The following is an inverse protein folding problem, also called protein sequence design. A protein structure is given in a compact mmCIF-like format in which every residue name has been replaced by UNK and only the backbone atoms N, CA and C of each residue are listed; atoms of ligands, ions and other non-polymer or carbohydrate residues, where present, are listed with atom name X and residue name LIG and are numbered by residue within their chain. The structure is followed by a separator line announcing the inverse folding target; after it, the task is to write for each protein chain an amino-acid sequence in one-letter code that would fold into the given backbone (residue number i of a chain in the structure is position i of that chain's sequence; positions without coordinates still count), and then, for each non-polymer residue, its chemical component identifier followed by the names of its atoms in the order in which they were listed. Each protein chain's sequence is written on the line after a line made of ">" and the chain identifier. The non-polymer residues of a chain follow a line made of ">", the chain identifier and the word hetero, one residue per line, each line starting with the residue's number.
data_IF_869784378164
#
_entry.id   IF_869784378164
#
_cell.length_a   1.000
_cell.length_b   1.000
_cell.length_c   1.000
_cell.angle_alpha   90.00
_cell.angle_beta   90.00
_cell.angle_gamma   90.00
#
_symmetry.space_group_name_H-M   'P 1'
#
loop_
_entity.id
_entity.type
_entity.pdbx_description
1 polymer ?
#
# COMPACT_ATOMS: atom_id res chain seq x y z
N UNK A 1 -6.86 -0.04 2.64
CA UNK A 1 -5.49 0.16 2.63
C UNK A 1 -4.75 -0.27 3.83
N UNK A 2 -3.33 -0.46 3.93
CA UNK A 2 -2.79 -0.54 5.56
C UNK A 2 -1.17 0.18 4.78
N UNK A 3 -0.88 1.11 5.75
CA UNK A 3 0.18 1.69 6.35
C UNK A 3 1.19 0.96 7.32
N UNK A 4 2.11 1.22 7.42
CA UNK A 4 3.27 0.90 8.27
C UNK A 4 4.57 1.89 8.62
N UNK A 5 4.10 2.76 9.28
CA UNK A 5 5.17 3.73 10.31
C UNK A 5 5.93 3.96 10.95
N UNK A 6 7.01 4.47 11.13
CA UNK A 6 7.78 4.76 12.54
C UNK A 6 6.50 5.64 13.33
N UNK A 7 7.08 5.03 14.39
CA UNK A 7 5.65 5.29 15.38
C UNK A 7 5.52 6.61 15.72
N UNK A 8 6.93 7.88 15.60
CA UNK A 8 6.64 9.11 15.57
C UNK A 8 5.49 10.12 14.71
N UNK A 9 5.68 8.61 13.82
CA UNK A 9 4.90 9.45 12.30
C UNK A 9 3.63 9.29 12.02
N UNK A 10 2.71 8.46 12.89
CA UNK A 10 1.71 7.69 13.04
C UNK A 10 0.55 9.29 13.10
N UNK A 11 0.66 9.52 13.88
CA UNK A 11 -0.54 11.06 13.76
C UNK A 11 0.18 12.03 12.89
N UNK A 12 1.09 12.28 12.43
CA UNK A 12 0.76 13.30 11.13
C UNK A 12 0.35 12.67 9.73
N UNK A 13 0.89 11.19 10.17
CA UNK A 13 -0.13 10.45 8.92
C UNK A 13 -1.65 10.52 8.64
N UNK A 14 -2.20 10.31 9.96
CA UNK A 14 -3.90 10.56 10.59
C UNK A 14 -4.29 12.26 9.94
N UNK A 15 -3.24 13.03 10.56
CA UNK A 15 -3.63 14.53 10.47
C UNK A 15 -3.62 15.08 8.86
N UNK A 16 -2.96 14.41 8.27
CA UNK A 16 -2.96 14.53 6.81
C UNK A 16 -4.26 13.83 6.21
N UNK A 17 -4.24 12.77 6.40
CA UNK A 17 -5.53 11.77 5.93
C UNK A 17 -6.57 12.50 6.21
N UNK A 18 -7.17 13.03 7.54
CA UNK A 18 -8.38 13.63 7.72
C UNK A 18 -8.13 14.97 7.34
N UNK A 19 -7.38 16.01 6.76
CA UNK A 19 -7.35 17.38 6.36
C UNK A 19 -7.98 16.85 4.46
N UNK A 20 -7.05 15.99 4.04
CA UNK A 20 -7.61 15.59 2.89
C UNK A 20 -8.28 15.00 2.12
N UNK A 21 -9.03 13.91 3.08
CA UNK A 21 -10.48 13.18 2.86
C UNK A 21 -11.17 12.76 4.23
N UNK A 22 -11.93 13.95 4.99
CA UNK A 22 -12.62 13.83 5.98
C UNK A 22 -13.23 12.65 6.14
N UNK A 23 -14.12 12.23 4.42
CA UNK A 23 -14.99 11.05 4.88
C UNK A 23 -14.40 9.91 4.98
N UNK A 24 -12.81 9.38 5.25
CA UNK A 24 -12.13 8.76 5.19
C UNK A 24 -12.18 8.09 6.36
N UNK A 25 -12.20 6.69 6.68
CA UNK A 25 -12.02 6.03 7.94
C UNK A 25 -10.62 5.52 7.94
N UNK A 26 -9.79 5.92 9.79
CA UNK A 26 -8.93 4.92 9.95
C UNK A 26 -8.79 4.69 11.21
N UNK A 27 -8.69 3.39 11.35
CA UNK A 27 -7.62 2.72 13.17
C UNK A 27 -6.12 2.62 13.05
N UNK A 28 -5.34 3.08 13.96
CA UNK A 28 -4.34 2.92 14.44
C UNK A 28 -3.76 2.31 15.35
N UNK A 29 -2.96 1.16 15.36
CA UNK A 29 -2.35 0.53 16.45
C UNK A 29 -0.87 0.79 17.09
N UNK A 30 -1.04 2.36 17.46
CA UNK A 30 -0.46 2.97 17.91
C UNK A 30 1.00 2.39 18.15
N UNK A 31 1.29 1.41 18.80
CA UNK A 31 2.65 0.74 19.13
C UNK A 31 3.39 -0.23 18.22
N UNK A 32 2.71 -0.48 16.89
CA UNK A 32 3.19 -0.92 16.11
C UNK A 32 3.24 -0.26 14.44
N UNK A 33 3.39 0.79 15.19
CA UNK A 33 2.77 1.97 13.43
C UNK A 33 2.07 1.76 12.64
N UNK A 34 1.17 0.44 12.54
CA UNK A 34 0.10 -0.36 11.40
C UNK A 34 -1.31 1.03 11.81
N UNK A 35 -1.39 1.25 10.50
CA UNK A 35 -2.55 2.28 10.16
C UNK A 35 -3.34 1.31 9.07
N UNK A 36 -4.98 1.17 9.30
CA UNK A 36 -5.42 0.54 8.26
C UNK A 36 -6.82 1.72 7.67
N UNK A 37 -6.47 2.26 6.81
CA UNK A 37 -7.85 3.16 6.13
C UNK A 37 -8.44 2.28 5.20
N UNK A 38 -9.93 3.29 5.14
CA UNK A 38 -10.65 3.01 4.26
C UNK A 38 -11.09 4.58 3.16
N UNK A 39 -11.70 4.53 2.43
CA UNK A 39 -11.94 5.82 1.64
C UNK A 39 -12.22 5.48 0.41
N UNK A 40 -12.69 6.56 -0.37
CA UNK A 40 -13.76 6.43 -1.88
C UNK A 40 -12.99 5.25 -2.54
N UNK A 41 -14.28 4.26 -2.84
CA UNK A 41 -14.39 3.46 -3.88
C UNK A 41 -14.40 3.34 -5.35
N UNK A 42 -14.78 4.68 -5.73
CA UNK A 42 -14.93 5.41 -7.02
C UNK A 42 -13.21 5.01 -7.79
N UNK A 43 -13.05 4.51 -8.37
CA UNK A 43 -11.33 4.64 -8.61
C UNK A 43 -10.83 5.94 -8.98
N UNK A 44 -11.08 6.48 -9.48
CA UNK A 44 -10.08 7.77 -9.93
C UNK A 44 -9.91 8.61 -8.80
N UNK A 45 -10.82 8.76 -7.87
CA UNK A 45 -10.55 9.34 -6.03
C UNK A 45 -10.36 8.48 -5.21
N UNK A 46 -10.36 6.92 -5.25
CA UNK A 46 -9.55 6.44 -4.08
C UNK A 46 -7.89 6.03 -5.44
N UNK A 47 -8.01 6.08 -6.33
CA UNK A 47 -6.31 5.89 -7.03
C UNK A 47 -5.93 7.20 -6.39
N UNK A 48 -6.30 8.66 -6.15
CA UNK A 48 -5.40 9.72 -5.74
C UNK A 48 -5.25 9.63 -4.39
N UNK A 49 -6.19 8.99 -3.77
CA UNK A 49 -6.03 8.90 -2.23
C UNK A 49 -4.96 8.12 -2.24
N UNK A 50 -4.58 6.55 -2.81
CA UNK A 50 -4.05 5.77 -2.59
C UNK A 50 -2.36 6.32 -2.82
N UNK A 51 -2.34 7.18 -4.24
CA UNK A 51 -1.38 7.79 -4.42
C UNK A 51 -0.40 8.90 -3.22
N UNK A 52 -1.35 9.96 -2.79
CA UNK A 52 -1.08 10.14 -2.16
C UNK A 52 -0.60 10.05 -0.91
N UNK A 53 -1.39 9.02 -0.44
CA UNK A 53 -0.97 8.48 1.22
C UNK A 53 0.29 7.97 1.13
N UNK A 54 0.28 7.31 -0.44
CA UNK A 54 1.44 6.09 -1.03
C UNK A 54 3.04 7.37 -0.32
N UNK A 55 2.99 8.30 -1.26
CA UNK A 55 4.19 9.67 -0.82
C UNK A 55 4.07 9.71 -0.16
N UNK A 56 3.27 10.59 1.01
CA UNK A 56 3.59 10.62 2.68
C UNK A 56 3.87 9.59 3.51
N UNK A 57 3.80 8.01 2.99
CA UNK A 57 4.03 7.42 3.98
C UNK A 57 5.88 6.75 3.57
N UNK A 58 5.82 6.72 2.30
CA UNK A 58 7.37 6.89 1.68
C UNK A 58 8.20 7.86 2.16
N UNK A 59 7.90 8.72 2.46
CA UNK A 59 8.72 10.27 2.90
C UNK A 59 8.61 9.97 3.86
N UNK A 60 7.44 9.30 4.82
CA UNK A 60 8.10 8.97 6.75
C UNK A 60 9.22 8.02 6.99
N UNK A 61 9.61 7.51 6.02
CA UNK A 61 10.16 6.07 6.66
C UNK A 61 9.60 4.75 6.22
N UNK A 62 8.21 5.09 5.70
CA UNK A 62 7.24 4.02 6.01
C UNK A 62 6.63 3.44 4.94
N UNK A 63 5.77 2.34 4.96
CA UNK A 63 5.01 2.09 3.32
C UNK A 63 3.57 1.60 3.06
N UNK A 64 2.81 1.48 2.23
CA UNK A 64 1.42 1.48 2.15
C UNK A 64 1.00 0.88 1.04
N UNK A 65 0.45 -0.29 1.28
CA UNK A 65 -0.31 -1.23 0.47
C UNK A 65 -1.94 -1.14 0.56
N UNK A 66 -2.75 -1.91 -0.73
CA UNK A 66 -4.12 -1.52 -0.73
C UNK A 66 -4.39 -3.21 -0.65
N UNK A 67 -4.84 -3.58 0.77
CA UNK A 67 -5.35 -4.95 0.60
C UNK A 67 -6.66 -5.13 0.12
N UNK A 68 -7.62 -4.23 0.17
CA UNK A 68 -9.12 -4.82 -0.61
C UNK A 68 -9.87 -3.05 -1.45
N UNK A 69 -10.38 -3.35 -2.38
CA UNK A 69 -10.68 -2.77 -2.96
C UNK A 69 -11.30 -3.43 -4.43
N UNK A 70 -12.21 -2.39 -5.32
CA UNK A 70 -12.98 -3.23 -6.38
C UNK A 70 -11.54 -3.13 -7.61
N UNK A 71 -12.23 -3.93 -7.93
CA UNK A 71 -11.43 -4.80 -9.33
C UNK A 71 -10.94 -3.17 -10.06
N UNK A 72 -12.12 -2.06 -10.27
CA UNK A 72 -11.43 -1.28 -11.36
C UNK A 72 -10.75 -0.46 -10.16
N UNK A 73 -10.46 -0.13 -9.50
CA UNK A 73 -9.67 0.20 -8.44
C UNK A 73 -8.13 0.12 -8.58
N UNK A 74 -8.43 -1.27 -8.31
CA UNK A 74 -6.68 -2.14 -8.25
C UNK A 74 -6.32 -2.17 -9.65
N UNK A 75 -6.96 -2.00 -11.01
CA UNK A 75 -6.65 -1.42 -11.95
C UNK A 75 -5.66 -0.48 -12.59
N UNK A 76 -5.95 0.90 -11.78
CA UNK A 76 -5.52 2.46 -11.46
C UNK A 76 -4.39 2.40 -10.77
N UNK A 77 -4.03 1.42 -9.71
CA UNK A 77 -2.75 1.60 -8.98
C UNK A 77 -2.03 0.21 -8.86
N UNK A 78 -0.58 -0.09 -8.53
CA UNK A 78 0.06 -1.05 -8.20
C UNK A 78 -0.54 -1.03 -6.06
N UNK A 79 -1.43 -1.99 -6.45
CA UNK A 79 -1.68 -2.53 -4.42
C UNK A 79 -0.69 -2.54 -3.26
N UNK A 80 0.70 -2.98 -4.41
CA UNK A 80 1.84 -3.78 -3.56
C UNK A 80 2.72 -2.21 -3.58
N UNK A 81 2.41 -1.30 -4.30
CA UNK A 81 3.35 0.12 -3.77
C UNK A 81 4.51 -0.15 -4.67
N UNK A 82 5.60 0.68 -4.35
CA UNK A 82 7.06 0.97 -5.17
C UNK A 82 7.96 -0.82 -4.73
N UNK A 83 8.47 -1.05 -5.57
CA UNK A 83 9.28 -2.12 -4.81
C UNK A 83 10.33 -2.51 -4.16
N UNK A 84 10.50 -3.37 -3.00
CA UNK A 84 11.25 -2.57 -2.08
C UNK A 84 12.34 -3.51 -2.51
N UNK A 85 13.78 -2.60 -1.56
CA UNK A 85 15.32 -3.34 -2.10
C UNK A 85 15.75 -4.30 -2.31
N UNK A 86 14.40 -5.83 -1.74
CA UNK A 86 14.83 -7.34 -1.78
C UNK A 86 14.27 -7.42 -2.96
N UNK A 87 13.61 -7.00 -3.95
CA UNK A 87 13.16 -7.48 -4.99
C UNK A 87 13.73 -8.34 -5.98
N UNK A 88 15.24 -8.33 -5.82
CA UNK A 88 16.18 -9.38 -6.85
C UNK A 88 15.87 -10.72 -6.10
N UNK A 89 16.36 -10.55 -4.53
CA UNK A 89 15.94 -12.09 -3.69
C UNK A 89 14.76 -12.51 -3.75
N UNK A 90 13.57 -11.66 -4.29
CA UNK A 90 12.88 -11.97 -4.09
C UNK A 90 11.81 -13.05 -5.39
N UNK A 91 12.57 -12.68 -6.38
CA UNK A 91 12.94 -13.34 -7.59
C UNK A 91 13.14 -14.23 -7.92
N UNK A 92 14.55 -14.37 -7.61
CA UNK A 92 15.53 -15.49 -7.22
C UNK A 92 14.71 -17.04 -6.35
N UNK A 93 13.80 -16.30 -5.45
CA UNK A 93 13.31 -17.04 -4.75
C UNK A 93 12.03 -17.87 -5.11
N UNK A 94 11.81 -17.00 -5.86
CA UNK A 94 10.16 -17.53 -6.99
C UNK A 94 10.82 -18.05 -8.00
N UNK A 95 11.98 -18.29 -8.84
CA UNK A 95 12.27 -18.62 -9.88
C UNK A 95 12.48 -20.22 -9.09
N UNK A 96 13.56 -20.31 -7.85
CA UNK A 96 13.50 -21.43 -7.71
C UNK A 96 12.74 -22.33 -7.35
N UNK A 97 11.35 -21.86 -6.88
CA UNK A 97 10.05 -22.53 -6.03
C UNK A 97 9.16 -22.56 -7.74
N UNK A 98 9.13 -21.76 -8.29
CA UNK A 98 8.41 -21.74 -9.28
C UNK A 98 9.11 -20.99 -10.36
N UNK A 99 9.73 -22.48 -11.28
CA UNK A 99 10.33 -22.00 -12.69
C UNK A 99 9.89 -21.69 -13.68
N UNK A 100 8.29 -22.51 -13.51
CA UNK A 100 7.46 -22.07 -14.59
C UNK A 100 6.59 -20.70 -15.06
N UNK A 101 7.24 -19.85 -13.78
CA UNK A 101 5.96 -19.13 -13.39
C UNK A 101 4.43 -18.94 -13.26
N UNK A 102 4.09 -20.30 -13.30
CA UNK A 102 2.43 -20.52 -13.17
C UNK A 102 1.63 -20.60 -11.82
N UNK A 103 2.53 -19.90 -10.79
CA UNK A 103 2.10 -19.82 -9.39
C UNK A 103 1.54 -18.29 -9.23
N UNK A 104 0.21 -17.61 -9.24
CA UNK A 104 -0.04 -16.62 -9.46
C UNK A 104 0.61 -15.24 -9.60
N UNK A 105 0.96 -15.57 -10.91
CA UNK A 105 1.77 -14.93 -12.65
C UNK A 105 0.90 -13.31 -11.89
N UNK A 106 2.24 -12.08 -12.08
CA UNK A 106 1.65 -10.73 -12.11
C UNK A 106 1.10 -10.43 -10.69
N UNK A 107 0.84 -10.80 -9.93
CA UNK A 107 0.07 -11.04 -8.63
C UNK A 107 0.88 -10.14 -7.47
N UNK A 108 2.24 -10.33 -7.61
CA UNK A 108 3.21 -10.06 -6.21
C UNK A 108 3.81 -8.81 -6.92
N UNK A 109 4.48 -8.16 -5.58
CA UNK A 109 5.28 -7.08 -5.69
C UNK A 109 6.05 -7.19 -7.06
N UNK A 110 6.22 -5.77 -7.69
CA UNK A 110 7.20 -6.20 -9.14
C UNK A 110 6.83 -6.71 -9.79
N UNK A 111 5.65 -7.16 -9.98
CA UNK A 111 4.87 -7.88 -11.25
C UNK A 111 5.54 -9.38 -10.70
N UNK A 112 6.03 -10.18 -9.59
CA UNK A 112 6.12 -11.31 -9.25
C UNK A 112 5.03 -12.27 -9.47
#
# INVERSE_FOLDING_TARGET
>A
LRASLPLGHVAPFLAELESQWPAAGAIAQALTGTIRAAGPLEPAAGAALVRHLRAVATALGGWLVVERAPLALKEQVDVWGPPAGPLELMRRLKQAYDPAGIMNHGRFVGGL
#
